data_IF_083173313404
#
_entry.id   IF_083173313404
#
_cell.length_a   1.000
_cell.length_b   1.000
_cell.length_c   1.000
_cell.angle_alpha   90.00
_cell.angle_beta   90.00
_cell.angle_gamma   90.00
#
_symmetry.space_group_name_H-M   'P 1'
#
loop_
_entity.id
_entity.type
_entity.pdbx_description
1 polymer ?
#
# COMPACT_ATOMS: atom_id res chain seq x y z
N UNK A 1 -19.60 21.19 -19.76
CA UNK A 1 -18.51 20.85 -18.84
C UNK A 1 -18.56 18.91 -18.57
N UNK A 2 -17.57 18.40 -19.16
CA UNK A 2 -17.51 16.70 -18.26
C UNK A 2 -17.89 16.74 -16.88
N UNK A 3 -18.80 15.72 -16.75
CA UNK A 3 -19.00 15.20 -15.14
C UNK A 3 -17.42 15.00 -14.39
N UNK A 4 -16.80 15.70 -13.50
CA UNK A 4 -15.86 15.21 -12.62
C UNK A 4 -15.79 13.65 -12.40
N UNK A 5 -14.47 13.10 -13.13
CA UNK A 5 -14.60 11.62 -12.80
C UNK A 5 -14.67 11.16 -11.25
N UNK A 6 -15.46 10.19 -11.20
CA UNK A 6 -15.42 9.87 -9.52
C UNK A 6 -15.05 8.66 -9.25
N UNK A 7 -14.62 8.24 -8.16
CA UNK A 7 -13.17 7.05 -7.91
C UNK A 7 -13.77 6.75 -6.64
N UNK A 8 -14.37 5.51 -6.70
CA UNK A 8 -14.82 4.86 -5.05
C UNK A 8 -12.81 4.07 -5.28
N UNK A 9 -12.87 4.32 -3.90
CA UNK A 9 -11.18 3.90 -3.60
C UNK A 9 -11.34 2.59 -2.13
N UNK A 10 -11.58 1.32 -2.35
CA UNK A 10 -11.44 0.36 -1.39
C UNK A 10 -10.44 -0.08 -0.95
N UNK A 11 -9.80 0.00 0.60
CA UNK A 11 -9.74 -0.19 1.58
C UNK A 11 -9.85 -2.06 2.24
N UNK A 12 -9.63 -2.36 2.59
CA UNK A 12 -9.90 -3.53 3.09
C UNK A 12 -9.04 -3.54 4.64
N UNK A 13 -8.18 -3.25 4.82
CA UNK A 13 -8.21 -2.18 6.66
C UNK A 13 -8.50 -1.45 6.96
N UNK A 14 -8.65 -1.44 8.22
CA UNK A 14 -8.32 0.15 8.92
C UNK A 14 -7.38 0.73 9.05
N UNK A 15 -8.29 2.42 8.72
CA UNK A 15 -7.27 3.52 8.23
C UNK A 15 -6.77 3.91 9.96
N UNK A 16 -7.47 3.52 10.89
CA UNK A 16 -6.79 3.99 12.19
C UNK A 16 -5.60 3.40 12.48
N UNK A 17 -4.99 2.05 12.05
CA UNK A 17 -4.07 1.69 12.30
C UNK A 17 -2.84 1.74 11.29
N UNK A 18 -2.28 2.05 11.24
CA UNK A 18 -0.89 2.03 10.63
C UNK A 18 -0.48 0.54 9.82
N UNK A 19 -0.50 0.86 8.37
CA UNK A 19 0.17 -0.05 7.69
C UNK A 19 0.52 0.29 6.21
N UNK A 20 1.14 -0.65 5.07
CA UNK A 20 1.37 0.21 4.00
C UNK A 20 0.70 0.09 3.01
N UNK A 21 -0.67 -0.94 3.00
CA UNK A 21 -1.49 -0.67 1.97
C UNK A 21 -2.39 0.46 2.34
N UNK A 22 -2.49 0.59 3.56
CA UNK A 22 -3.17 2.03 4.46
C UNK A 22 -2.64 3.35 3.70
N UNK A 23 -1.19 3.27 3.94
CA UNK A 23 -0.78 4.29 3.42
C UNK A 23 -0.35 4.62 1.78
N UNK A 24 -0.58 3.64 1.17
CA UNK A 24 -0.52 3.15 -0.55
C UNK A 24 -2.14 4.16 -0.76
N UNK A 25 -3.22 3.73 0.03
CA UNK A 25 -4.64 4.27 -0.36
C UNK A 25 -4.74 5.80 -0.30
N UNK A 26 -4.16 6.05 1.02
CA UNK A 26 -4.17 7.53 1.22
C UNK A 26 -3.64 8.65 0.70
N UNK A 27 -2.28 7.90 0.09
CA UNK A 27 -1.51 8.96 -0.84
C UNK A 27 -1.51 9.25 -2.26
N UNK A 28 -2.03 8.33 -2.42
CA UNK A 28 -2.82 8.04 -4.16
C UNK A 28 -3.94 8.59 -3.92
N UNK A 29 -4.70 8.39 -3.46
CA UNK A 29 -6.17 9.31 -3.10
C UNK A 29 -5.94 11.03 -3.13
N UNK A 30 -4.67 11.25 -2.87
CA UNK A 30 -4.70 13.05 -1.99
C UNK A 30 -3.91 13.76 -3.48
N UNK A 31 -3.03 12.62 -4.66
CA UNK A 31 -2.75 12.66 -5.50
C UNK A 31 -3.63 12.47 -6.13
N UNK A 32 -4.31 12.12 -6.54
CA UNK A 32 -5.47 11.89 -7.73
C UNK A 32 -6.46 12.98 -7.19
N UNK A 33 -6.87 13.36 -5.92
CA UNK A 33 -7.91 14.50 -5.70
C UNK A 33 -7.09 15.89 -5.90
N UNK A 34 -5.65 15.64 -5.96
CA UNK A 34 -4.78 16.94 -6.31
C UNK A 34 -4.88 17.43 -7.65
N UNK A 35 -4.87 15.95 -9.08
CA UNK A 35 -5.33 16.12 -10.17
C UNK A 35 -6.88 16.76 -10.65
N UNK A 36 -7.32 16.64 -9.44
CA UNK A 36 -9.40 17.25 -9.79
C UNK A 36 -10.33 15.90 -10.00
N UNK A 37 -9.44 14.42 -9.60
CA UNK A 37 -10.43 13.69 -9.70
C UNK A 37 -11.09 13.14 -8.48
N UNK A 38 -12.77 13.30 -8.17
CA UNK A 38 -12.58 13.17 -7.31
C UNK A 38 -12.85 11.69 -6.61
N UNK A 39 -11.85 11.73 -5.79
CA UNK A 39 -11.82 10.26 -4.80
C UNK A 39 -12.46 10.46 -3.66
N UNK A 40 -13.48 9.03 -3.46
CA UNK A 40 -13.95 8.47 -1.94
C UNK A 40 -13.24 7.28 -1.79
N UNK A 41 -12.58 6.93 -0.31
CA UNK A 41 -11.88 5.80 0.14
C UNK A 41 -13.21 5.04 1.26
N UNK A 42 -13.05 4.14 0.91
CA UNK A 42 -14.33 3.30 1.54
C UNK A 42 -13.48 2.74 2.23
N UNK A 43 -13.24 2.38 3.78
CA UNK A 43 -12.73 1.89 4.85
C UNK A 43 -12.96 1.66 6.19
N UNK A 44 -12.56 0.61 6.85
CA UNK A 44 -13.04 0.35 7.87
C UNK A 44 -11.92 1.95 8.92
N UNK A 45 -12.40 2.21 9.86
CA UNK A 45 -12.73 2.99 10.98
C UNK A 45 -12.35 2.82 12.48
N UNK A 46 -11.97 2.27 13.36
CA UNK A 46 -11.66 2.39 14.65
C UNK A 46 -11.65 3.28 15.81
N UNK A 47 -11.49 4.85 14.74
CA UNK A 47 -11.27 6.22 15.24
C UNK A 47 -12.22 7.13 14.23
N UNK A 48 -11.88 8.30 14.64
CA UNK A 48 -12.47 9.35 13.36
C UNK A 48 -11.58 8.82 12.19
N UNK A 49 -12.39 9.33 11.02
CA UNK A 49 -11.90 8.94 9.87
C UNK A 49 -10.79 10.33 9.31
N UNK A 50 -9.41 9.63 8.94
CA UNK A 50 -7.80 10.51 9.07
C UNK A 50 -8.11 11.75 7.91
N UNK A 51 -9.33 11.61 7.17
CA UNK A 51 -9.55 12.50 6.33
C UNK A 51 -10.93 12.92 5.47
N UNK A 52 -11.50 14.10 5.17
CA UNK A 52 -13.17 14.30 4.69
C UNK A 52 -13.51 13.45 3.67
N UNK A 53 -12.68 13.13 2.87
CA UNK A 53 -13.04 12.15 2.21
C UNK A 53 -12.77 10.60 1.88
N UNK A 54 -12.70 10.30 3.01
CA UNK A 54 -12.86 9.17 3.77
C UNK A 54 -14.51 8.94 4.50
N UNK A 55 -14.95 7.84 3.76
CA UNK A 55 -16.37 7.14 4.53
C UNK A 55 -15.90 5.72 5.26
N UNK A 56 -16.15 5.61 6.89
CA UNK A 56 -16.18 4.55 7.35
C UNK A 56 -16.91 3.78 7.57
N UNK A 57 -16.42 2.64 7.26
CA UNK A 57 -17.05 1.15 7.11
C UNK A 57 -17.77 0.57 8.26
N UNK A 58 -16.61 1.15 9.38
CA UNK A 58 -17.21 0.56 10.83
C UNK A 58 -15.93 0.18 11.42
N UNK A 59 -15.71 -0.56 12.84
CA UNK A 59 -14.68 -0.84 13.69
C UNK A 59 -14.14 -2.22 12.87
N UNK A 60 -12.71 -2.77 12.87
CA UNK A 60 -11.83 -3.44 12.29
C UNK A 60 -12.09 -4.41 13.71
N UNK A 61 -11.56 -5.35 13.29
CA UNK A 61 -11.38 -7.03 13.94
C UNK A 61 -10.46 -7.48 13.62
N UNK A 62 -9.22 -7.50 15.13
CA UNK A 62 -7.93 -8.19 14.58
C UNK A 62 -7.57 -9.56 14.22
N UNK A 63 -7.51 -9.62 12.87
CA UNK A 63 -7.77 -11.00 12.31
C UNK A 63 -6.27 -11.72 11.83
N UNK A 64 -5.87 -12.86 12.19
CA UNK A 64 -4.68 -13.32 11.83
C UNK A 64 -4.01 -13.44 10.11
N UNK A 65 -3.58 -13.20 9.63
CA UNK A 65 -3.44 -13.28 8.11
C UNK A 65 -1.60 -13.37 7.98
N UNK A 66 -0.73 -14.35 7.26
CA UNK A 66 0.03 -14.57 6.74
C UNK A 66 1.31 -13.91 7.77
N UNK A 67 1.35 -14.37 9.16
CA UNK A 67 2.24 -14.44 10.38
C UNK A 67 1.86 -12.99 10.78
N UNK A 68 1.40 -11.81 10.30
CA UNK A 68 0.90 -11.00 11.56
C UNK A 68 -0.41 -10.76 11.57
N UNK A 69 -1.06 -9.31 12.08
CA UNK A 69 -2.58 -9.25 12.44
C UNK A 69 -3.22 -8.03 11.58
N UNK A 70 -3.93 -8.49 10.43
CA UNK A 70 -4.52 -7.44 9.73
C UNK A 70 -5.65 -7.00 10.52
N UNK A 71 -6.02 -5.58 10.29
CA UNK A 71 -7.04 -5.22 11.26
C UNK A 71 -8.64 -4.99 9.99
N UNK A 72 -9.11 -5.96 10.06
CA UNK A 72 -10.40 -6.29 8.97
C UNK A 72 -11.24 -6.35 9.30
N UNK A 73 -12.38 -6.01 8.63
CA UNK A 73 -13.84 -5.82 8.86
C UNK A 73 -15.03 -6.63 7.98
N UNK A 74 -14.74 -7.72 8.59
CA UNK A 74 -15.79 -8.92 7.53
C UNK A 74 -17.27 -8.96 8.11
N UNK A 75 -17.87 -8.29 8.83
CA UNK A 75 -19.02 -8.04 9.38
C UNK A 75 -19.94 -7.83 8.79
N UNK A 76 -21.34 -8.05 8.80
CA UNK A 76 -22.58 -7.74 8.07
C UNK A 76 -22.76 -6.05 7.96
N UNK A 77 -22.35 -6.13 9.23
CA UNK A 77 -22.98 -4.08 9.07
C UNK A 77 -21.63 -3.42 8.30
N UNK A 78 -20.30 -3.45 8.25
CA UNK A 78 -19.34 -3.47 7.33
C UNK A 78 -20.10 -3.86 5.71
N UNK A 79 -20.30 -4.46 5.50
CA UNK A 79 -21.24 -5.04 4.04
C UNK A 79 -22.05 -4.15 4.16
N UNK A 80 -23.25 -3.78 4.98
CA UNK A 80 -24.27 -2.77 4.64
C UNK A 80 -23.79 -1.62 4.25
N UNK A 81 -22.96 -0.84 5.20
CA UNK A 81 -22.49 -0.11 4.73
C UNK A 81 -21.36 0.37 3.25
N UNK A 82 -20.78 -0.60 2.86
CA UNK A 82 -20.04 -1.14 1.45
C UNK A 82 -21.23 -0.61 0.67
N UNK A 83 -22.10 -1.78 0.56
CA UNK A 83 -23.21 -1.78 -0.88
C UNK A 83 -23.71 -0.11 -0.51
N UNK A 84 -24.31 0.22 0.78
CA UNK A 84 -25.25 1.82 0.42
C UNK A 84 -24.22 2.61 0.24
N UNK A 85 -22.74 3.01 0.05
CA UNK A 85 -21.92 3.74 -0.24
C UNK A 85 -21.42 3.76 -1.95
N UNK A 86 -21.43 2.40 -2.30
CA UNK A 86 -21.67 1.80 -3.57
C UNK A 86 -22.72 2.30 -4.45
N UNK A 87 -23.66 2.14 -3.66
CA UNK A 87 -25.08 2.77 -4.75
C UNK A 87 -25.48 3.70 -4.18
N UNK A 88 -25.40 4.99 -3.33
CA UNK A 88 -25.72 6.49 -2.82
C UNK A 88 -24.50 7.12 -3.89
N UNK A 89 -23.35 6.60 -3.69
CA UNK A 89 -22.10 7.62 -4.53
C UNK A 89 -22.06 7.38 -6.00
N UNK A 90 -22.58 6.45 -6.72
CA UNK A 90 -22.57 6.45 -8.18
C UNK A 90 -21.20 6.81 -8.78
N UNK A 91 -20.15 6.31 -8.81
CA UNK A 91 -18.46 5.79 -9.15
C UNK A 91 -18.67 5.71 -10.39
N UNK A 92 -17.77 5.90 -11.11
CA UNK A 92 -17.52 5.83 -12.16
C UNK A 92 -16.64 4.78 -12.48
N UNK A 93 -15.58 4.79 -11.38
CA UNK A 93 -14.55 3.07 -11.17
C UNK A 93 -14.61 2.77 -9.98
N UNK A 94 -14.57 2.21 -9.93
CA UNK A 94 -14.00 1.53 -8.25
C UNK A 94 -12.66 0.65 -7.94
N UNK A 95 -12.03 0.78 -7.61
CA UNK A 95 -10.50 1.00 -7.55
C UNK A 95 -10.46 -0.14 -5.86
N UNK A 96 -10.10 -1.61 -6.06
CA UNK A 96 -10.03 -2.05 -5.29
C UNK A 96 -8.44 -2.37 -4.65
N UNK A 97 -7.90 -2.29 -3.50
CA UNK A 97 -6.74 -2.65 -2.53
C UNK A 97 -7.13 -4.11 -1.74
N UNK A 98 -6.12 -4.81 -2.06
CA UNK A 98 -6.27 -6.47 -1.81
C UNK A 98 -8.05 -6.68 -2.31
N UNK A 99 -7.91 -7.30 -3.49
CA UNK A 99 -9.18 -7.42 -3.83
C UNK A 99 -9.91 -8.46 -3.08
N UNK A 100 -9.00 -9.80 -2.79
CA UNK A 100 -9.76 -11.06 -2.40
C UNK A 100 -9.88 -11.13 -0.78
N UNK A 101 -9.59 -10.06 0.20
CA UNK A 101 -9.78 -9.93 1.53
C UNK A 101 -10.80 -9.32 1.76
N UNK A 102 -11.25 -10.42 2.95
CA UNK A 102 -12.53 -10.62 3.76
C UNK A 102 -13.23 -8.83 3.89
N UNK A 103 -14.20 -9.05 3.69
CA UNK A 103 -14.66 -7.33 3.98
C UNK A 103 -15.06 -6.88 2.85
N UNK A 104 -15.13 -5.59 2.79
CA UNK A 104 -15.60 -3.90 2.00
C UNK A 104 -15.44 -4.71 0.18
N UNK A 105 -13.83 -4.92 0.29
CA UNK A 105 -13.82 -5.47 -1.23
C UNK A 105 -14.35 -6.85 -1.67
N UNK A 106 -14.71 -7.44 -0.83
CA UNK A 106 -15.32 -8.85 -1.44
C UNK A 106 -17.10 -8.09 -1.82
N UNK A 107 -17.32 -7.57 -1.25
CA UNK A 107 -18.77 -6.68 -0.57
C UNK A 107 -18.61 -6.25 -2.38
N UNK A 108 -17.83 -4.86 -2.95
CA UNK A 108 -17.80 -4.62 -3.83
C UNK A 108 -17.55 -5.25 -5.06
N UNK A 109 -17.12 -6.21 -4.81
CA UNK A 109 -16.36 -7.13 -6.02
C UNK A 109 -18.07 -8.05 -6.27
N UNK A 110 -18.97 -7.94 -5.70
CA UNK A 110 -20.06 -8.56 -5.78
C UNK A 110 -21.22 -7.87 -6.18
N UNK A 111 -21.14 -6.47 -5.92
CA UNK A 111 -22.00 -5.79 -6.26
C UNK A 111 -21.94 -5.04 -7.61
N UNK A 112 -20.61 -5.08 -7.96
CA UNK A 112 -20.11 -4.80 -9.47
C UNK A 112 -20.71 -3.76 -10.49
N UNK A 113 -20.74 -2.36 -9.33
CA UNK A 113 -21.39 -1.34 -9.75
C UNK A 113 -20.74 -0.48 -10.99
N UNK A 114 -19.65 -0.27 -11.05
CA UNK A 114 -18.96 -0.09 -12.22
C UNK A 114 -17.50 -0.31 -12.45
N UNK A 115 -16.83 -0.58 -13.30
CA UNK A 115 -15.77 -1.12 -13.83
C UNK A 115 -14.75 -1.19 -12.73
N UNK A 116 -14.38 -2.42 -12.36
CA UNK A 116 -13.18 -2.59 -11.26
C UNK A 116 -11.71 -2.67 -11.54
N UNK A 117 -11.40 -1.93 -11.17
CA UNK A 117 -9.63 -2.08 -11.01
C UNK A 117 -8.66 -2.39 -9.50
N UNK A 118 -8.07 -3.46 -9.96
CA UNK A 118 -7.86 -3.79 -8.44
C UNK A 118 -5.90 -4.41 -8.50
N UNK A 119 -5.42 -3.88 -7.35
CA UNK A 119 -4.37 -3.53 -6.77
C UNK A 119 -3.84 -4.72 -6.05
N UNK A 120 -2.68 -5.79 -6.04
CA UNK A 120 -2.68 -6.62 -5.29
C UNK A 120 -1.24 -6.12 -4.33
N UNK A 121 -1.35 -6.18 -3.28
CA UNK A 121 0.12 -6.11 -2.55
C UNK A 121 0.59 -7.32 -1.77
N UNK A 122 0.00 -8.15 -1.66
CA UNK A 122 0.44 -9.25 -0.90
C UNK A 122 1.39 -10.11 -1.58
N UNK A 123 2.54 -10.55 -0.70
CA UNK A 123 3.60 -11.56 -1.72
C UNK A 123 3.78 -12.63 -1.05
N UNK A 124 4.41 -13.95 -1.33
CA UNK A 124 4.86 -14.82 -0.40
C UNK A 124 3.61 -16.37 -0.60
N UNK A 125 3.07 -17.09 0.12
CA UNK A 125 1.56 -17.72 0.34
C UNK A 125 0.73 -17.55 0.57
N UNK A 126 -0.62 -18.03 0.54
CA UNK A 126 -1.89 -17.43 1.12
C UNK A 126 -2.68 -18.91 0.90
N UNK A 127 -2.74 -18.79 1.92
CA UNK A 127 -3.68 -20.19 2.24
C UNK A 127 -5.06 -19.76 1.76
N UNK A 128 -5.53 -18.67 1.64
CA UNK A 128 -6.91 -18.43 1.36
C UNK A 128 -7.14 -18.43 -0.15
N UNK A 129 -5.89 -18.31 -1.27
CA UNK A 129 -6.24 -18.40 -2.23
C UNK A 129 -6.01 -19.88 -2.60
N UNK A 130 -5.39 -20.75 -1.71
CA UNK A 130 -5.38 -22.33 -2.01
C UNK A 130 -6.81 -22.82 -1.61
N UNK A 131 -7.29 -22.71 -0.88
CA UNK A 131 -8.62 -23.12 -0.24
C UNK A 131 -10.04 -22.49 -1.25
N UNK A 132 -10.09 -21.06 -1.40
CA UNK A 132 -10.86 -20.63 -1.91
C UNK A 132 -10.85 -20.25 -3.68
N UNK A 133 -10.06 -21.16 -4.48
CA UNK A 133 -9.47 -21.16 -5.63
C UNK A 133 -10.64 -20.73 -6.39
N UNK A 134 -11.77 -21.37 -6.58
CA UNK A 134 -12.79 -21.44 -7.43
C UNK A 134 -13.53 -20.24 -7.23
N UNK A 135 -14.50 -19.59 -5.93
CA UNK A 135 -14.94 -18.60 -5.78
C UNK A 135 -14.00 -17.23 -6.01
N UNK A 136 -12.54 -17.40 -5.97
CA UNK A 136 -11.62 -16.35 -6.34
C UNK A 136 -11.68 -16.26 -8.10
N UNK A 137 -11.48 -17.27 -8.84
CA UNK A 137 -11.60 -17.12 -9.98
C UNK A 137 -12.35 -16.78 -10.34
N UNK A 138 -13.79 -17.15 -10.11
CA UNK A 138 -15.19 -16.59 -10.46
C UNK A 138 -15.18 -14.49 -10.44
N UNK A 139 -15.07 -14.64 -9.17
CA UNK A 139 -14.73 -12.90 -8.32
C UNK A 139 -13.99 -12.46 -9.40
N UNK A 140 -12.83 -12.71 -9.75
CA UNK A 140 -11.26 -12.50 -11.05
C UNK A 140 -11.64 -11.68 -12.26
N UNK A 141 -13.17 -12.45 -12.74
CA UNK A 141 -13.65 -12.24 -13.90
C UNK A 141 -14.56 -10.92 -14.08
N UNK A 142 -14.51 -10.38 -12.84
CA UNK A 142 -14.90 -9.07 -13.10
C UNK A 142 -14.35 -7.78 -12.40
N UNK A 143 -12.97 -7.95 -12.55
CA UNK A 143 -12.07 -7.32 -12.75
C UNK A 143 -11.53 -6.70 -13.89
N UNK A 144 -11.72 -5.36 -14.23
CA UNK A 144 -11.54 -5.15 -15.54
C UNK A 144 -9.84 -4.55 -15.93
N UNK A 145 -8.99 -4.82 -15.11
CA UNK A 145 -7.85 -4.45 -14.65
C UNK A 145 -7.39 -4.78 -13.48
N UNK A 146 -6.10 -5.31 -13.75
CA UNK A 146 -5.64 -6.04 -12.55
C UNK A 146 -4.03 -5.49 -12.60
N UNK A 147 -3.64 -4.86 -11.00
CA UNK A 147 -2.22 -4.47 -11.10
C UNK A 147 -1.34 -5.18 -9.59
N UNK A 148 -0.20 -5.57 -9.67
CA UNK A 148 0.74 -6.15 -8.78
C UNK A 148 1.44 -5.00 -8.34
N UNK A 149 1.46 -4.88 -6.98
CA UNK A 149 2.63 -4.03 -6.57
C UNK A 149 4.27 -4.40 -6.79
N UNK A 150 4.64 -5.60 -7.21
CA UNK A 150 5.78 -6.34 -7.68
C UNK A 150 5.93 -7.73 -7.92
N UNK A 151 6.78 -8.25 -8.69
CA UNK A 151 6.86 -9.43 -9.54
C UNK A 151 6.63 -9.92 -8.61
N UNK A 152 6.80 -10.56 -7.33
CA UNK A 152 6.25 -11.33 -6.00
C UNK A 152 4.96 -11.53 -6.06
N UNK A 153 4.51 -9.97 -5.95
CA UNK A 153 2.96 -10.25 -6.03
C UNK A 153 2.54 -10.49 -7.11
N UNK A 154 2.66 -10.09 -8.46
CA UNK A 154 2.30 -10.96 -9.49
C UNK A 154 2.63 -12.30 -9.31
N UNK A 155 3.47 -12.76 -8.91
CA UNK A 155 3.93 -14.51 -9.47
C UNK A 155 2.48 -15.02 -8.43
N UNK A 156 2.59 -14.06 -6.90
CA UNK A 156 1.76 -14.92 -6.11
C UNK A 156 0.01 -15.17 -6.68
N UNK A 157 -0.41 -14.10 -7.09
CA UNK A 157 -1.53 -14.18 -7.95
C UNK A 157 -1.65 -15.10 -9.31
N UNK A 158 -1.00 -15.12 -9.79
CA UNK A 158 -0.84 -15.41 -11.14
C UNK A 158 -0.79 -17.03 -11.33
N UNK A 159 -0.22 -17.73 -9.83
CA UNK A 159 0.39 -18.99 -9.79
C UNK A 159 -1.66 -19.73 -9.53
N UNK A 160 -2.13 -18.94 -8.47
CA UNK A 160 -3.57 -19.22 -7.99
C UNK A 160 -5.11 -18.82 -9.11
N UNK A 161 -4.60 -17.65 -9.84
CA UNK A 161 -5.85 -17.41 -10.53
C UNK A 161 -5.53 -17.29 -11.80
N UNK A 162 -4.21 -17.11 -12.56
CA UNK A 162 -3.81 -16.46 -14.00
C UNK A 162 -4.20 -15.21 -14.42
N UNK A 163 -4.44 -15.32 -15.41
CA UNK A 163 -4.60 -14.12 -15.98
C UNK A 163 -2.93 -13.08 -15.86
N UNK A 164 -3.62 -11.53 -16.93
CA UNK A 164 -2.15 -10.84 -16.98
C UNK A 164 -2.47 -9.68 -15.76
N UNK A 165 -1.08 -8.85 -15.78
CA UNK A 165 -1.12 -8.07 -14.13
C UNK A 165 0.37 -7.07 -14.96
N UNK A 166 -0.08 -5.86 -14.86
CA UNK A 166 0.47 -4.94 -14.96
C UNK A 166 1.11 -4.84 -13.67
N UNK A 167 3.10 -4.30 -13.65
CA UNK A 167 3.12 -4.14 -12.29
C UNK A 167 3.47 -2.72 -12.26
N UNK A 168 2.72 -2.06 -10.97
CA UNK A 168 2.77 -0.84 -10.53
C UNK A 168 3.01 -0.54 -9.32
N UNK A 169 4.66 -0.04 -8.97
CA UNK A 169 4.99 -0.07 -8.10
C UNK A 169 4.37 0.63 -7.02
N UNK A 170 4.69 0.60 -5.50
CA UNK A 170 3.96 1.36 -4.70
C UNK A 170 4.72 2.74 -4.77
N UNK A 171 3.83 3.98 -4.59
CA UNK A 171 4.47 5.52 -4.27
C UNK A 171 4.82 6.07 -3.04
N UNK A 172 5.47 7.08 -3.09
CA UNK A 172 5.66 7.58 -1.64
C UNK A 172 5.84 9.26 -2.22
N UNK A 173 5.22 10.20 -1.16
CA UNK A 173 4.98 11.22 -1.47
C UNK A 173 6.18 11.90 -1.42
N UNK A 174 6.93 12.14 -2.50
CA UNK A 174 8.22 12.83 -2.24
C UNK A 174 8.37 14.50 -1.70
N UNK A 175 7.25 15.06 -2.54
CA UNK A 175 7.20 16.58 -1.66
C UNK A 175 7.46 16.56 0.03
N UNK A 176 7.00 15.62 0.46
CA UNK A 176 6.63 15.82 2.11
C UNK A 176 8.25 15.50 2.61
N UNK A 177 9.31 14.53 1.78
CA UNK A 177 10.52 14.34 2.50
C UNK A 177 11.68 15.65 2.32
N UNK A 178 11.26 16.56 1.31
CA UNK A 178 12.01 17.58 0.75
C UNK A 178 11.47 19.03 1.74
N UNK A 179 10.32 18.73 2.11
CA UNK A 179 9.93 19.77 2.84
C UNK A 179 10.10 19.82 4.23
N UNK A 180 9.83 18.94 4.97
CA UNK A 180 10.05 18.88 5.78
C UNK A 180 11.56 19.02 6.82
N UNK A 181 11.55 19.98 7.59
CA UNK A 181 12.59 19.74 8.39
C UNK A 181 13.32 18.86 9.00
N UNK A 182 14.68 18.31 9.21
CA UNK A 182 15.28 17.44 9.76
C UNK A 182 15.73 17.87 11.23
N UNK A 183 15.12 16.61 12.11
CA UNK A 183 15.49 16.38 13.40
C UNK A 183 16.65 16.04 13.56
N UNK A 184 17.52 17.07 14.47
CA UNK A 184 19.31 16.64 14.60
C UNK A 184 18.84 15.71 15.60
N UNK A 185 20.02 15.25 15.62
CA UNK A 185 20.35 14.45 16.68
C UNK A 185 20.75 14.43 17.78
N UNK A 186 20.08 14.10 19.00
CA UNK A 186 20.56 15.32 20.42
C UNK A 186 21.59 15.84 20.87
N UNK A 187 22.75 15.23 20.10
CA UNK A 187 24.44 15.33 19.98
C UNK A 187 24.58 15.97 18.85
N UNK A 188 25.07 17.04 18.16
CA UNK A 188 25.71 17.16 16.72
C UNK A 188 26.34 16.49 16.73
N UNK A 189 26.79 15.52 15.41
CA UNK A 189 27.94 14.83 15.18
C UNK A 189 27.89 13.26 15.71
N UNK A 190 26.73 13.02 16.02
CA UNK A 190 26.71 11.62 16.80
C UNK A 190 26.30 10.80 15.56
N UNK A 191 26.83 9.49 15.15
CA UNK A 191 26.39 8.36 14.37
C UNK A 191 25.19 8.09 15.14
N UNK A 192 24.33 8.01 14.01
CA UNK A 192 22.64 7.63 14.44
C UNK A 192 21.61 6.72 13.72
N UNK A 193 21.84 5.50 14.47
CA UNK A 193 20.78 4.54 13.56
C UNK A 193 19.55 4.69 13.75
N UNK A 194 18.82 4.74 12.53
CA UNK A 194 16.99 4.40 12.61
C UNK A 194 16.77 3.36 12.09
N UNK A 195 15.76 2.69 13.20
CA UNK A 195 15.12 1.94 12.53
C UNK A 195 13.46 2.18 13.06
N UNK A 196 12.63 1.78 11.89
CA UNK A 196 11.50 1.88 11.98
C UNK A 196 10.54 0.86 11.70
N UNK A 197 9.79 -0.09 12.29
CA UNK A 197 9.40 -0.94 11.43
C UNK A 197 8.67 -2.12 13.06
N UNK A 198 7.42 -2.90 12.76
CA UNK A 198 6.69 -3.67 13.77
C UNK A 198 7.78 -4.36 14.68
N UNK A 199 7.83 -4.06 16.02
CA UNK A 199 8.46 -5.37 16.52
C UNK A 199 7.95 -6.52 16.78
N UNK A 200 8.44 -7.43 15.46
CA UNK A 200 7.75 -8.57 15.35
C UNK A 200 9.18 -9.15 14.59
N UNK A 201 9.48 -10.78 14.77
CA UNK A 201 10.46 -11.73 14.65
C UNK A 201 10.84 -11.32 13.53
N UNK A 202 9.79 -11.14 12.20
CA UNK A 202 10.28 -10.97 10.90
C UNK A 202 10.92 -9.98 10.73
N UNK A 203 11.02 -8.75 11.14
CA UNK A 203 11.89 -7.52 11.12
C UNK A 203 13.14 -7.20 11.52
N UNK A 204 13.57 -7.95 12.23
CA UNK A 204 14.55 -8.47 12.45
C UNK A 204 15.35 -7.87 13.50
N UNK A 205 14.42 -6.49 14.56
CA UNK A 205 15.34 -5.90 15.27
C UNK A 205 15.59 -6.37 16.22
N UNK A 206 15.96 -7.57 16.41
CA UNK A 206 16.93 -8.71 17.26
C UNK A 206 18.45 -8.37 16.83
N UNK A 207 18.33 -8.58 15.51
CA UNK A 207 20.05 -8.73 14.68
C UNK A 207 20.62 -7.45 14.96
N UNK A 208 19.92 -6.27 14.52
CA UNK A 208 20.27 -5.34 14.48
C UNK A 208 20.70 -4.59 16.04
N UNK A 209 19.57 -5.23 17.31
CA UNK A 209 20.34 -5.14 18.50
C UNK A 209 21.08 -5.46 19.01
N UNK A 210 21.13 -6.87 18.30
CA UNK A 210 22.57 -7.89 18.69
C UNK A 210 23.76 -6.99 18.04
N UNK A 211 23.66 -6.50 17.01
CA UNK A 211 24.68 -5.56 16.55
C UNK A 211 25.13 -4.41 16.69
N UNK A 212 24.43 -3.99 17.49
CA UNK A 212 24.46 -2.61 18.72
C UNK A 212 26.06 -3.01 19.29
N UNK A 213 26.28 -4.20 19.78
CA UNK A 213 27.22 -4.41 20.77
C UNK A 213 28.40 -4.71 20.17
N UNK A 214 28.76 -4.45 18.63
CA UNK A 214 29.52 -4.81 17.42
C UNK A 214 30.25 -3.61 17.52
N UNK A 215 29.28 -2.56 17.56
CA UNK A 215 29.42 -0.97 17.31
C UNK A 215 29.89 -0.01 18.19
N UNK A 216 31.16 0.59 17.85
CA UNK A 216 31.41 1.98 19.11
C UNK A 216 30.62 2.27 19.95
N UNK A 217 30.93 2.87 20.75
CA UNK A 217 29.91 3.13 22.24
C UNK A 217 29.03 4.58 21.56
N UNK A 218 29.50 5.48 20.86
CA UNK A 218 29.18 6.42 20.57
C UNK A 218 28.28 6.26 19.72
N UNK A 219 27.89 5.73 19.14
CA UNK A 219 26.69 5.23 17.89
C UNK A 219 25.87 5.15 19.21
N UNK A 220 24.31 5.60 18.05
CA UNK A 220 23.32 6.07 19.08
C UNK A 220 21.93 5.04 18.13
N UNK A 221 20.88 4.20 18.52
CA UNK A 221 20.36 3.72 18.15
C UNK A 221 19.07 4.12 18.03
N UNK A 222 18.07 4.53 17.35
CA UNK A 222 16.37 5.08 16.85
C UNK A 222 15.87 3.47 16.80
N UNK A 223 15.07 3.55 17.99
CA UNK A 223 13.92 2.68 18.09
C UNK A 223 12.20 3.07 17.60
N UNK A 224 11.69 2.95 16.15
CA UNK A 224 10.43 3.55 16.24
C UNK A 224 9.47 2.34 16.22
N UNK A 225 8.20 2.66 16.52
CA UNK A 225 7.31 1.44 16.19
C UNK A 225 7.10 1.25 17.81
N UNK A 226 6.47 0.12 17.92
CA UNK A 226 5.92 -1.06 18.59
C UNK A 226 5.92 -2.50 17.90
N UNK A 227 5.51 -3.38 18.64
CA UNK A 227 4.69 -4.91 18.04
C UNK A 227 5.03 -5.97 19.79
N UNK A 228 4.58 -6.83 19.37
CA UNK A 228 4.44 -7.96 20.04
C UNK A 228 5.33 -8.33 21.11
N UNK A 229 7.17 -7.88 20.36
CA UNK A 229 8.09 -8.55 20.98
C UNK A 229 8.99 -7.20 21.67
N UNK A 230 8.01 -6.24 21.58
CA UNK A 230 8.43 -4.62 21.97
C UNK A 230 8.94 -4.93 23.83
N UNK A 231 8.14 -5.39 24.85
CA UNK A 231 8.18 -5.72 25.72
C UNK A 231 9.46 -6.85 26.16
N UNK A 232 10.02 -7.76 25.12
CA UNK A 232 10.90 -8.88 25.22
C UNK A 232 12.06 -7.95 25.07
N UNK A 233 12.28 -7.03 23.81
CA UNK A 233 13.37 -6.49 23.35
C UNK A 233 14.15 -5.72 24.24
N UNK A 234 12.82 -4.56 25.11
CA UNK A 234 13.34 -3.38 26.05
C UNK A 234 13.80 -4.14 27.42
N UNK A 235 13.33 -5.29 27.75
CA UNK A 235 13.69 -6.13 28.77
C UNK A 235 15.29 -6.69 28.72
N UNK A 236 15.87 -7.25 27.64
CA UNK A 236 16.59 -7.52 27.21
C UNK A 236 17.80 -6.79 26.88
N UNK A 237 17.39 -5.19 26.35
CA UNK A 237 18.05 -4.15 25.72
C UNK A 237 18.18 -3.05 26.42
N UNK A 238 17.26 -2.94 27.27
CA UNK A 238 16.91 -1.18 27.85
C UNK A 238 17.96 -0.91 28.54
N UNK A 239 18.82 -1.63 29.05
CA UNK A 239 20.12 -0.97 29.91
C UNK A 239 21.07 -0.21 28.75
N UNK A 240 20.89 -0.39 27.68
CA UNK A 240 21.74 0.16 26.99
C UNK A 240 21.15 1.44 26.50
N UNK A 241 22.10 2.43 27.13
CA UNK A 241 21.75 4.10 26.97
C UNK A 241 21.61 4.46 25.49
N UNK A 242 22.09 4.08 24.33
CA UNK A 242 22.66 4.03 23.33
C UNK A 242 21.31 3.82 22.84
N UNK A 243 20.11 3.22 23.11
CA UNK A 243 18.94 2.36 22.67
C UNK A 243 17.82 3.68 22.60
N UNK A 244 17.40 4.39 21.93
CA UNK A 244 16.36 5.32 22.43
C UNK A 244 14.89 5.06 21.69
N UNK A 245 14.20 3.82 22.46
CA UNK A 245 12.73 3.77 22.22
C UNK A 245 11.88 4.64 21.96
N UNK A 246 11.69 5.04 20.85
CA UNK A 246 10.55 6.39 20.42
C UNK A 246 8.75 5.93 20.70
N UNK A 247 8.83 4.23 20.43
CA UNK A 247 7.18 4.44 20.16
C UNK A 247 6.75 4.69 18.92
N UNK A 248 5.25 4.83 19.00
CA UNK A 248 4.72 5.14 17.56
C UNK A 248 4.71 6.97 16.78
N UNK A 249 5.63 6.71 15.43
CA UNK A 249 5.71 8.38 15.69
C UNK A 249 4.89 8.60 14.31
N UNK A 250 4.40 9.97 14.24
CA UNK A 250 3.25 10.54 13.47
C UNK A 250 4.69 10.42 12.09
N UNK A 251 3.55 11.02 10.76
CA UNK A 251 4.59 10.58 9.53
C UNK A 251 5.55 12.09 9.36
N UNK A 252 5.23 12.59 9.81
CA UNK A 252 6.15 14.02 9.78
C UNK A 252 7.44 13.79 11.03
N UNK A 253 7.07 13.24 11.87
CA UNK A 253 8.43 12.74 13.05
C UNK A 253 9.25 11.74 12.56
N UNK A 254 8.29 10.58 11.55
CA UNK A 254 9.42 9.97 10.90
C UNK A 254 9.94 10.26 9.77
N UNK A 255 9.63 11.41 9.20
CA UNK A 255 10.00 11.91 7.76
C UNK A 255 11.54 12.67 8.71
N UNK A 256 11.64 13.34 9.73
CA UNK A 256 12.46 13.75 10.36
C UNK A 256 13.38 13.28 11.13
N UNK A 257 13.28 12.03 11.37
CA UNK A 257 13.91 11.41 12.01
C UNK A 257 14.96 10.33 11.03
N UNK A 258 14.07 10.39 10.18
CA UNK A 258 15.09 9.76 8.74
C UNK A 258 15.56 10.48 8.49
N UNK A 259 15.56 11.78 8.09
CA UNK A 259 16.34 12.93 7.38
C UNK A 259 17.43 13.23 8.70
N UNK A 260 17.49 13.13 9.87
CA UNK A 260 18.40 13.27 10.81
C UNK A 260 19.48 12.15 11.25
N UNK A 261 18.85 11.09 10.84
CA UNK A 261 19.71 9.64 10.79
C UNK A 261 21.06 9.93 10.10
N UNK A 262 21.54 8.97 10.25
CA UNK A 262 23.07 8.70 9.35
C UNK A 262 22.64 7.79 8.89
N UNK A 263 22.44 6.45 9.24
CA UNK A 263 22.04 5.17 8.48
C UNK A 263 20.24 4.87 8.89
N UNK A 264 19.86 4.54 7.97
CA UNK A 264 18.35 3.99 8.31
C UNK A 264 18.81 2.09 7.71
N UNK A 265 18.46 1.69 8.74
CA UNK A 265 18.67 0.08 8.86
C UNK A 265 16.93 -0.27 8.94
N UNK A 266 16.98 -1.53 7.59
CA UNK A 266 15.91 -2.46 7.39
C UNK A 266 16.38 -3.85 7.64
N UNK A 267 16.87 -4.51 8.54
CA UNK A 267 16.99 -5.95 8.36
C UNK A 267 15.91 -6.95 8.93
N UNK A 268 15.43 -6.79 8.35
CA UNK A 268 14.29 -7.76 7.80
C UNK A 268 14.50 -9.12 7.54
N UNK A 269 14.07 -9.76 8.49
CA UNK A 269 14.71 -11.57 8.25
C UNK A 269 13.88 -12.40 6.83
N UNK A 270 12.82 -11.79 6.59
CA UNK A 270 12.19 -12.60 5.42
C UNK A 270 10.53 -11.28 5.41
N UNK A 271 9.36 -11.95 4.58
CA UNK A 271 7.79 -11.77 4.16
C UNK A 271 7.75 -10.14 3.59
N UNK A 272 9.44 -9.21 3.27
CA UNK A 272 9.22 -7.98 2.51
C UNK A 272 8.20 -8.33 1.02
N UNK A 273 7.23 -7.49 0.86
CA UNK A 273 6.85 -7.91 -0.70
C UNK A 273 7.30 -6.74 -1.55
N UNK A 274 7.83 -5.46 -1.14
CA UNK A 274 8.49 -4.41 -2.01
C UNK A 274 9.38 -3.44 -1.45
N UNK A 275 9.24 -2.55 0.16
CA UNK A 275 10.39 -2.48 0.60
C UNK A 275 9.90 -0.51 0.40
N UNK A 276 8.81 -0.23 0.66
CA UNK A 276 8.56 0.95 0.66
C UNK A 276 9.34 1.99 1.95
N UNK A 277 9.74 1.16 3.08
CA UNK A 277 10.32 2.05 3.70
C UNK A 277 12.00 2.15 3.44
N UNK A 278 12.54 1.22 2.77
CA UNK A 278 13.78 1.83 1.72
C UNK A 278 13.50 3.13 1.08
N UNK A 279 12.25 3.09 0.36
CA UNK A 279 11.95 4.35 -0.97
C UNK A 279 11.97 5.46 -0.26
N UNK A 280 11.09 5.23 1.10
CA UNK A 280 11.04 6.22 2.04
C UNK A 280 12.35 7.14 2.77
N UNK A 281 13.02 5.90 3.06
CA UNK A 281 14.78 6.44 3.47
C UNK A 281 15.29 7.07 2.11
N UNK A 282 15.33 6.47 1.50
CA UNK A 282 16.06 6.99 0.15
C UNK A 282 15.30 9.04 -0.13
N UNK A 283 14.34 9.25 -0.35
CA UNK A 283 13.53 10.38 -0.32
C UNK A 283 14.18 11.02 0.76
N UNK A 284 14.84 10.70 1.61
CA UNK A 284 14.49 11.11 2.76
C UNK A 284 15.90 12.27 3.11
N UNK A 285 16.97 11.43 1.86
CA UNK A 285 18.37 10.97 1.91
C UNK A 285 19.19 10.56 2.29
N UNK A 286 18.85 9.39 2.98
CA UNK A 286 19.20 8.50 4.30
C UNK A 286 19.53 7.36 3.82
N UNK A 287 21.01 7.18 4.21
CA UNK A 287 22.11 6.13 3.65
C UNK A 287 21.39 4.47 4.33
N UNK A 288 21.30 3.55 3.45
CA UNK A 288 20.93 2.38 3.54
C UNK A 288 21.18 1.13 3.94
N UNK A 289 21.13 0.60 4.80
CA UNK A 289 21.34 -0.66 5.30
C UNK A 289 20.15 -1.44 5.42
N UNK A 290 20.27 -2.74 4.34
CA UNK A 290 19.06 -3.47 4.20
C UNK A 290 19.42 -5.21 4.11
N UNK A 291 18.61 -5.87 4.52
CA UNK A 291 18.57 -7.20 4.39
C UNK A 291 18.55 -7.53 2.91
N UNK A 292 18.92 -8.25 2.32
CA UNK A 292 18.99 -9.19 0.60
C UNK A 292 18.05 -9.59 0.54
N UNK A 293 17.06 -9.39 0.96
CA UNK A 293 15.46 -10.13 0.32
C UNK A 293 14.91 -9.92 -1.16
N UNK A 294 14.07 -10.14 -1.57
CA UNK A 294 13.85 -10.28 -3.12
C UNK A 294 12.84 -9.00 -3.16
N UNK A 295 11.98 -8.81 -2.10
CA UNK A 295 11.34 -7.65 -1.84
C UNK A 295 12.07 -6.33 -1.55
N UNK A 296 12.77 -6.19 -1.27
CA UNK A 296 14.27 -5.08 -0.99
C UNK A 296 14.54 -5.09 -2.37
N UNK A 297 14.89 -6.09 -3.02
CA UNK A 297 15.80 -6.32 -4.56
C UNK A 297 15.16 -5.51 -5.84
N UNK A 298 13.61 -5.27 -5.24
CA UNK A 298 13.00 -4.70 -6.14
C UNK A 298 13.17 -3.34 -6.12
N UNK A 299 13.73 -2.59 -4.89
CA UNK A 299 13.50 -1.15 -4.83
C UNK A 299 15.30 -0.60 -4.94
N UNK A 300 16.13 -1.39 -4.27
CA UNK A 300 17.58 -1.30 -3.61
C UNK A 300 18.34 -2.20 -4.59
N UNK A 301 19.37 -1.24 -5.00
CA UNK A 301 20.73 -1.96 -5.66
C UNK A 301 21.57 -2.42 -4.75
N UNK A 302 22.25 -3.52 -4.71
CA UNK A 302 23.68 -3.35 -3.43
C UNK A 302 24.79 -2.59 -4.15
N UNK A 303 25.32 -1.82 -3.53
CA UNK A 303 26.19 -0.85 -3.52
C UNK A 303 26.26 0.20 -4.48
N UNK A 304 25.16 0.27 -4.82
CA UNK A 304 24.20 1.52 -5.79
C UNK A 304 23.99 2.42 -5.09
N UNK A 305 22.65 2.31 -4.55
CA UNK A 305 21.55 2.93 -3.87
C UNK A 305 21.64 2.60 -2.40
N UNK A 306 22.20 1.32 -1.83
CA UNK A 306 21.84 0.80 -0.41
C UNK A 306 22.76 0.10 -0.08
N UNK A 307 23.41 -0.50 1.22
CA UNK A 307 24.36 -2.08 1.42
C UNK A 307 22.97 -2.81 1.94
N UNK A 308 23.10 -3.66 0.74
CA UNK A 308 22.68 -4.92 1.62
C UNK A 308 23.21 -5.91 1.77
N UNK A 309 22.66 -6.89 2.66
CA UNK A 309 23.52 -7.59 4.16
C UNK A 309 22.95 -9.18 3.68
N UNK A 310 23.62 -10.18 3.85
CA UNK A 310 22.43 -11.61 4.45
C UNK A 310 21.59 -11.36 5.59
N UNK A 311 20.20 -12.11 5.27
CA UNK A 311 19.24 -11.66 6.51
C UNK A 311 19.82 -12.65 8.01
N UNK A 312 19.74 -12.08 8.95
CA UNK A 312 20.28 -12.88 10.14
C UNK A 312 21.64 -12.96 10.85
N UNK A 313 22.63 -11.95 9.62
CA UNK A 313 24.42 -11.98 9.48
C UNK A 313 24.40 -11.31 10.65
N UNK A 314 24.35 -11.09 11.98
CA UNK A 314 25.14 -9.72 12.63
C UNK A 314 25.98 -9.05 12.49
N UNK A 315 27.31 -10.14 12.57
CA UNK A 315 28.58 -9.53 12.42
C UNK A 315 28.57 -9.04 10.15
N UNK A 316 28.23 -9.09 9.19
CA UNK A 316 27.83 -8.70 8.29
C UNK A 316 26.86 -7.17 8.24
N UNK A 317 26.08 -7.05 8.80
CA UNK A 317 25.22 -6.28 9.19
C UNK A 317 26.22 -5.11 10.73
N UNK A 318 26.58 -5.17 11.20
CA UNK A 318 27.69 -4.77 11.72
C UNK A 318 28.77 -3.80 11.28
N UNK A 319 29.47 -5.05 10.21
CA UNK A 319 30.39 -4.38 9.43
C UNK A 319 29.67 -3.38 8.42
N UNK A 320 28.73 -3.74 7.69
CA UNK A 320 28.11 -2.68 6.57
C UNK A 320 27.44 -1.07 7.58
N UNK A 321 27.09 -1.49 9.13
CA UNK A 321 26.88 0.19 9.67
C UNK A 321 27.65 0.44 9.73
N UNK A 322 29.01 0.00 10.67
CA UNK A 322 30.61 0.70 10.97
C UNK A 322 30.87 1.45 9.44
N UNK A 323 30.88 0.79 8.26
CA UNK A 323 31.02 1.26 6.76
C UNK A 323 30.64 2.54 6.74
N UNK A 324 29.10 2.40 6.60
CA UNK A 324 28.39 3.73 6.54
C UNK A 324 28.62 4.91 7.45
N UNK A 325 28.43 4.67 8.52
CA UNK A 325 28.80 5.75 9.86
C UNK A 325 29.75 6.46 9.80
N UNK A 326 31.10 5.94 8.93
CA UNK A 326 31.85 6.65 9.34
C UNK A 326 33.06 6.88 7.75
N UNK A 327 32.21 6.43 6.38
CA UNK A 327 32.64 6.47 5.37
C UNK A 327 31.49 7.90 4.58
N UNK A 328 31.83 8.64 5.07
CA UNK A 328 31.30 9.85 4.26
C UNK A 328 31.38 9.87 3.10
N UNK A 329 32.12 9.63 1.97
CA UNK A 329 32.45 9.37 0.53
C UNK A 329 31.04 8.28 0.24
N UNK A 330 31.33 7.03 0.56
CA UNK A 330 30.68 5.94 -0.16
C UNK A 330 29.23 6.89 0.84
N UNK A 331 28.79 6.84 1.81
CA UNK A 331 27.39 7.25 2.28
C UNK A 331 26.89 8.35 1.29
N UNK A 332 27.56 9.59 1.12
CA UNK A 332 26.82 10.51 -0.05
C UNK A 332 26.84 9.86 -1.25
N UNK A 333 27.74 9.38 -1.92
CA UNK A 333 27.34 8.15 -3.16
C UNK A 333 25.71 7.62 -3.32
N UNK A 334 26.05 6.95 -2.13
CA UNK A 334 24.96 6.39 -1.88
C UNK A 334 22.89 6.96 -2.00
N UNK A 335 23.46 7.67 -0.93
CA UNK A 335 22.13 8.62 -0.71
C UNK A 335 21.70 9.50 -2.31
N UNK A 336 23.05 10.12 -2.56
CA UNK A 336 22.42 10.51 -3.97
C UNK A 336 22.08 9.80 -4.72
N UNK A 337 22.22 8.48 -5.17
CA UNK A 337 21.69 7.83 -6.06
C UNK A 337 20.52 7.03 -5.51
N UNK A 338 20.53 7.06 -4.05
CA UNK A 338 19.24 6.47 -3.56
C UNK A 338 18.08 7.60 -3.85
N UNK A 339 18.48 8.62 -3.67
CA UNK A 339 17.65 10.05 -3.82
C UNK A 339 16.94 10.00 -4.98
N UNK A 340 18.00 10.01 -6.37
CA UNK A 340 17.39 9.80 -8.06
C UNK A 340 16.52 8.94 -8.27
N UNK A 341 16.80 7.38 -7.59
CA UNK A 341 16.39 6.05 -7.46
C UNK A 341 14.80 6.49 -6.81
N UNK A 342 14.40 7.10 -5.84
CA UNK A 342 13.46 7.56 -5.25
C UNK A 342 12.00 8.17 -6.25
N UNK A 343 13.00 9.01 -7.21
CA UNK A 343 12.05 9.40 -8.25
C UNK A 343 11.11 8.34 -8.96
N UNK A 344 11.45 7.79 -9.33
CA UNK A 344 10.98 6.44 -10.15
C UNK A 344 9.76 5.84 -9.38
N UNK A 345 9.37 5.96 -7.80
CA UNK A 345 8.60 5.95 -7.26
C UNK A 345 7.59 6.97 -6.30
N UNK A 346 7.44 7.48 -7.22
CA UNK A 346 6.62 9.32 -6.79
C UNK A 346 5.13 8.75 -6.96
N UNK A 347 4.70 9.36 -5.84
CA UNK A 347 3.05 8.69 -5.66
C UNK A 347 2.67 9.79 -6.86
N UNK A 348 3.16 10.66 -7.03
CA UNK A 348 2.38 11.90 -8.58
C UNK A 348 2.22 11.20 -9.36
N UNK A 349 3.56 10.25 -10.36
CA UNK A 349 3.78 9.25 -11.23
C UNK A 349 2.82 8.38 -11.05
N UNK A 350 2.42 7.51 -10.16
CA UNK A 350 1.94 6.45 -9.82
C UNK A 350 0.37 6.94 -10.06
N UNK A 351 -0.21 7.97 -9.65
CA UNK A 351 -1.62 8.65 -9.73
C UNK A 351 -2.23 8.77 -11.06
N UNK A 352 -0.88 9.72 -11.69
CA UNK A 352 -1.11 9.75 -13.36
C UNK A 352 -1.39 8.45 -14.40
N UNK A 353 -0.52 7.25 -13.62
CA UNK A 353 -0.91 6.20 -14.58
C UNK A 353 -2.56 5.78 -14.04
N UNK A 354 -2.65 5.32 -12.62
CA UNK A 354 -3.76 5.27 -12.52
C UNK A 354 -4.93 6.25 -13.02
N UNK A 355 -4.89 7.23 -12.94
CA UNK A 355 -6.11 8.35 -13.80
C UNK A 355 -6.24 7.93 -15.08
N UNK A 356 -5.16 7.73 -15.84
CA UNK A 356 -5.11 7.23 -16.96
C UNK A 356 -6.20 6.14 -17.40
N UNK A 357 -5.63 4.67 -16.57
CA UNK A 357 -6.55 3.80 -16.39
C UNK A 357 -7.72 3.75 -16.31
N UNK A 358 -8.19 5.12 -15.09
CA UNK A 358 -9.82 5.30 -14.52
C UNK A 358 -10.71 5.87 -16.23
N UNK A 359 -9.32 7.23 -16.96
CA UNK A 359 -10.37 7.20 -18.22
C UNK A 359 -11.28 6.69 -19.38
N UNK A 360 -9.82 5.54 -19.38
CA UNK A 360 -10.24 4.40 -20.44
C UNK A 360 -10.82 3.41 -20.22
N UNK A 361 -11.25 2.75 -18.51
CA UNK A 361 -12.39 2.15 -18.29
C UNK A 361 -13.52 2.96 -18.03
N UNK A 362 -13.45 4.28 -18.02
CA UNK A 362 -15.47 4.97 -18.32
C UNK A 362 -15.69 5.12 -19.41
N UNK A 363 -14.39 5.21 -20.30
CA UNK A 363 -14.66 4.79 -21.77
C UNK A 363 -15.25 4.51 -22.42
N UNK A 364 -14.96 3.27 -22.07
CA UNK A 364 -15.03 1.44 -22.87
C UNK A 364 -16.38 1.25 -21.98
N UNK A 365 -16.55 1.90 -20.82
CA UNK A 365 -17.96 1.39 -20.58
C UNK A 365 -18.87 2.50 -21.15
N UNK A 366 -18.82 3.56 -21.60
CA UNK A 366 -19.86 4.40 -22.11
C UNK A 366 -20.07 3.97 -23.39
N UNK A 367 -18.44 3.31 -24.79
CA UNK A 367 -18.81 2.76 -25.49
C UNK A 367 -19.60 1.51 -25.72
N UNK A 368 -19.86 0.63 -24.47
CA UNK A 368 -20.41 -1.07 -24.47
C UNK A 368 -21.88 -0.17 -24.54
N UNK A 369 -22.06 0.83 -23.76
CA UNK A 369 -23.55 1.20 -23.26
C UNK A 369 -24.44 1.69 -24.54
N UNK A 370 -23.95 2.37 -25.45
CA UNK A 370 -24.23 3.14 -26.63
C UNK A 370 -24.51 1.86 -27.38
N UNK A 371 -23.60 0.73 -27.60
CA UNK A 371 -23.73 -0.49 -28.64
C UNK A 371 -24.83 -0.94 -27.92
N UNK A 372 -24.76 -1.12 -27.02
CA UNK A 372 -25.45 -2.29 -26.36
C UNK A 372 -27.60 -1.70 -27.03
N UNK A 373 -27.46 0.00 -26.37
CA UNK A 373 -28.51 0.61 -27.04
C UNK A 373 -29.13 0.59 -28.35
N UNK A 374 -28.45 1.02 -29.23
CA UNK A 374 -28.30 0.71 -30.64
C UNK A 374 -28.66 -0.57 -30.97
N UNK A 375 -27.90 -1.68 -30.62
CA UNK A 375 -28.59 -3.00 -30.67
C UNK A 375 -29.71 -3.48 -30.57
N UNK A 376 -30.23 -3.11 -29.31
CA UNK A 376 -31.84 -3.07 -28.56
C UNK A 376 -33.00 -1.86 -29.46
N UNK A 377 -32.56 -0.67 -30.04
CA UNK A 377 -33.22 -0.13 -31.30
C UNK A 377 -33.36 -0.95 -32.34
N UNK A 378 -32.32 -1.61 -32.95
CA UNK A 378 -32.21 -1.96 -34.43
C UNK A 378 -33.10 -3.15 -33.91
N UNK A 379 -33.21 -4.06 -32.88
CA UNK A 379 -33.96 -5.34 -32.54
C UNK A 379 -35.18 -4.73 -31.98
N UNK A 380 -35.65 -3.68 -32.10
CA UNK A 380 -37.39 -2.88 -31.40
C UNK A 380 -37.55 -2.62 -32.70
N UNK A 381 -36.81 -2.17 -33.69
CA UNK A 381 -37.20 -1.67 -35.43
C UNK A 381 -37.44 -2.97 -36.63
N UNK A 382 -36.93 -3.70 -36.02
CA UNK A 382 -37.30 -5.38 -37.12
C UNK A 382 -37.97 -6.20 -36.51
N UNK A 383 -38.56 -5.59 -35.15
CA UNK A 383 -39.49 -6.30 -34.48
C UNK A 383 -40.73 -6.30 -35.28
N UNK A 384 -42.06 -7.31 -36.35
CA UNK A 384 -42.83 -7.28 -37.23
C UNK A 384 -44.09 -6.21 -36.68
N UNK A 385 -44.79 -5.47 -37.29
CA UNK A 385 -45.46 -4.96 -37.23
C UNK A 385 -47.36 -5.30 -36.27
N UNK A 386 -47.28 -6.50 -36.23
CA UNK A 386 -47.74 -7.13 -35.63
C UNK A 386 -47.66 -7.52 -34.09
N UNK A 387 -46.39 -7.84 -33.86
CA UNK A 387 -46.48 -7.66 -32.18
C UNK A 387 -46.45 -5.93 -31.95
N UNK A 388 -45.99 -5.29 -32.39
CA UNK A 388 -46.26 -3.56 -31.41
C UNK A 388 -48.30 -3.37 -31.66
N UNK A 389 -49.12 -3.84 -32.12
CA UNK A 389 -50.52 -3.64 -32.18
C UNK A 389 -50.88 -4.38 -30.58
N UNK A 390 -50.34 -5.55 -30.37
CA UNK A 390 -50.38 -6.13 -28.97
C UNK A 390 -50.03 -5.67 -27.73
N UNK A 391 -48.71 -4.81 -27.80
CA UNK A 391 -48.12 -3.77 -26.44
C UNK A 391 -48.78 -2.84 -26.04
N UNK A 392 -49.39 -2.47 -27.06
CA UNK A 392 -50.79 -1.00 -26.61
C UNK A 392 -51.92 -1.54 -26.57
N UNK A 393 -52.25 -2.66 -26.71
CA UNK A 393 -54.01 -2.95 -25.98
C UNK A 393 -53.58 -3.31 -24.80
N UNK A 394 -52.81 -3.47 -24.09
CA UNK A 394 -52.30 -4.40 -22.95
C UNK A 394 -51.73 -2.94 -21.80
N UNK A 395 -51.12 -1.66 -22.76
CA UNK A 395 -51.02 -0.28 -21.28
C UNK A 395 -52.54 -0.18 -20.69
N UNK A 396 -53.17 -0.85 -19.62
CA UNK A 396 -53.26 0.56 -19.05
C UNK A 396 -53.63 1.80 -18.84
N UNK A 397 -54.92 2.80 -18.65
CA UNK A 397 -54.45 3.99 -18.53
C UNK A 397 -54.12 4.42 -16.98
N UNK A 398 -53.43 5.30 -16.94
CA UNK A 398 -53.39 6.08 -15.61
C UNK A 398 -54.45 5.77 -14.48
N UNK A 399 -54.69 5.28 -13.37
CA UNK A 399 -56.24 5.71 -12.69
C UNK A 399 -55.35 6.95 -11.89
#
# INVERSE_FOLDING_TARGET
>A
MGSLLRVGMVCPYSLSVPGGVQAQVMGLSRELRAMGIEVRVLAPCDGPPPATFVTPLGKSLPTSANGSIAPLAPDPSCQLRTIRALTEEEFDVVHLHEPFTPGPTQTAILMHTAPIIATFHSAGDSAAYRYLRRPVLAASNRLAHRVAVSKDAKELVHRYIGGEYEILYNGVELPAYRSSPALPSPTPDTPTIFFCGRHEERKGLDVLLAAMGLLPDEVQLWVASNGPDTARLRAQYGADERIHWLGRLTDTDKIARLQGATVFCAPSLHGESFGVVLIEAMAAGTAIVASSLDGYRNVATDDVDAVLVEPGDVDQLATALKRLLYDDVMRDRLTTAGQQRAEHFSMRSLAEIYAAHYRRLTADRAERLLRHERASDERALMRPRSSRMLDRAFRRPPR
#
